data_IF_393745566732
#
_entry.id   IF_393745566732
#
_cell.length_a   1.000
_cell.length_b   1.000
_cell.length_c   1.000
_cell.angle_alpha   90.00
_cell.angle_beta   90.00
_cell.angle_gamma   90.00
#
_symmetry.space_group_name_H-M   'P 1'
#
loop_
_entity.id
_entity.type
_entity.pdbx_description
1 polymer ?
#
# COMPACT_ATOMS: atom_id res chain seq x y z
N UNK A 1 12.83 6.02 -5.37
CA UNK A 1 11.82 5.28 -6.41
C UNK A 1 11.46 3.95 -5.75
N UNK A 2 10.23 3.30 -6.13
CA UNK A 2 10.26 1.98 -6.26
C UNK A 2 9.10 1.67 -7.47
N UNK A 3 9.66 0.24 -8.03
CA UNK A 3 8.80 -1.09 -8.86
C UNK A 3 8.42 -2.03 -8.41
N UNK A 4 7.53 -2.34 -8.93
CA UNK A 4 6.64 -4.07 -8.79
C UNK A 4 7.28 -4.31 -10.04
N UNK A 5 8.14 -5.38 -9.69
CA UNK A 5 9.13 -6.27 -10.23
C UNK A 5 8.35 -7.63 -10.59
N UNK A 6 7.82 -7.85 -9.66
CA UNK A 6 6.42 -9.05 -9.34
C UNK A 6 5.47 -9.00 -9.01
N UNK A 7 4.52 -9.38 -9.28
CA UNK A 7 3.05 -9.49 -9.17
C UNK A 7 1.81 -10.48 -9.11
N UNK A 8 1.65 -11.13 -8.25
CA UNK A 8 1.06 -12.23 -8.92
C UNK A 8 -0.64 -12.29 -8.80
N UNK A 9 -1.49 -11.26 -8.50
CA UNK A 9 -2.46 -10.79 -8.87
C UNK A 9 -2.97 -9.70 -9.81
N UNK A 10 -2.16 -9.24 -10.39
CA UNK A 10 -2.71 -8.03 -11.35
C UNK A 10 -2.94 -6.86 -11.26
N UNK A 11 -3.44 -6.63 -10.03
CA UNK A 11 -3.96 -5.01 -9.73
C UNK A 11 -4.11 -4.90 -8.51
N UNK A 12 -3.83 -3.86 -8.40
CA UNK A 12 -3.83 -2.81 -6.85
C UNK A 12 -4.88 -1.49 -6.30
N UNK A 13 -5.68 -1.51 -5.78
CA UNK A 13 -6.24 -0.33 -5.50
C UNK A 13 -5.37 1.21 -5.05
N UNK A 14 -5.25 2.41 -6.04
CA UNK A 14 -5.25 2.94 -6.11
C UNK A 14 -5.85 4.58 -5.67
N UNK A 15 -7.16 4.44 -5.62
CA UNK A 15 -8.39 5.34 -5.46
C UNK A 15 -9.14 4.63 -4.17
N UNK A 16 -9.10 3.68 -3.50
CA UNK A 16 -9.64 3.52 -2.49
C UNK A 16 -9.68 4.24 -1.05
N UNK A 17 -8.15 4.83 -1.11
CA UNK A 17 -7.97 5.63 0.68
C UNK A 17 -7.39 4.43 1.56
N UNK A 18 -7.81 4.97 2.72
CA UNK A 18 -7.80 4.60 4.05
C UNK A 18 -8.80 4.52 5.14
N UNK A 19 -9.50 3.29 5.89
CA UNK A 19 -10.11 3.71 6.39
C UNK A 19 -9.83 4.53 7.90
N UNK A 20 -11.14 5.68 8.13
CA UNK A 20 -10.47 5.95 9.64
C UNK A 20 -11.50 5.99 10.73
N UNK A 21 -11.62 6.01 11.50
CA UNK A 21 -12.07 5.54 13.02
C UNK A 21 -13.24 5.37 12.98
N UNK A 22 -13.99 6.42 12.77
CA UNK A 22 -15.62 6.53 11.98
C UNK A 22 -16.15 5.37 11.52
N UNK A 23 -15.30 5.73 10.63
CA UNK A 23 -15.83 4.27 9.36
C UNK A 23 -15.24 3.01 9.82
N UNK A 24 -14.61 2.87 11.12
CA UNK A 24 -14.20 0.89 11.53
C UNK A 24 -15.48 0.86 12.40
N UNK A 25 -15.53 1.89 13.22
CA UNK A 25 -17.22 2.13 14.23
C UNK A 25 -18.10 1.63 13.92
N UNK A 26 -18.40 2.57 12.82
CA UNK A 26 -19.20 2.78 12.25
C UNK A 26 -20.09 1.00 11.25
N UNK A 27 -18.92 0.61 11.07
CA UNK A 27 -19.19 -0.96 10.34
C UNK A 27 -18.74 -2.29 11.07
N UNK A 28 -17.48 -2.07 11.65
CA UNK A 28 -17.57 -3.04 12.91
C UNK A 28 -17.66 -3.13 14.20
N UNK A 29 -18.36 -2.00 14.76
CA UNK A 29 -18.78 -1.50 16.32
C UNK A 29 -17.65 -1.28 16.96
N UNK A 30 -17.38 -0.18 17.80
CA UNK A 30 -16.89 0.56 18.76
C UNK A 30 -16.01 -0.24 19.58
N UNK A 31 -14.71 -0.51 19.25
CA UNK A 31 -13.32 -1.04 20.43
C UNK A 31 -12.61 0.05 20.76
N UNK A 32 -12.02 -0.17 21.30
CA UNK A 32 -10.65 0.31 22.38
C UNK A 32 -9.94 -0.53 23.11
N UNK A 33 -8.56 0.05 22.94
CA UNK A 33 -7.37 -0.35 23.70
C UNK A 33 -7.12 -0.40 25.18
N UNK A 34 -8.40 0.03 25.85
CA UNK A 34 -8.67 0.38 27.13
C UNK A 34 -9.18 -1.20 27.41
N UNK A 35 -10.40 -1.70 26.44
CA UNK A 35 -11.21 -2.53 26.88
C UNK A 35 -10.60 -3.73 26.49
N UNK A 36 -10.18 -3.98 25.12
CA UNK A 36 -9.71 -5.04 24.34
C UNK A 36 -8.25 -5.16 24.43
N UNK A 37 -7.42 -4.19 24.51
CA UNK A 37 -6.21 -4.07 24.24
C UNK A 37 -5.61 -4.21 22.97
N UNK A 38 -4.45 -5.71 22.64
CA UNK A 38 -4.59 -5.71 21.13
C UNK A 38 -5.75 -6.61 20.41
N UNK A 39 -7.00 -6.84 21.10
CA UNK A 39 -7.63 -7.13 19.97
C UNK A 39 -8.69 -5.87 19.52
N UNK A 40 -8.82 -4.84 19.99
CA UNK A 40 -9.05 -3.62 19.19
C UNK A 40 -9.06 -3.65 17.88
N UNK A 41 -9.97 -2.92 17.31
CA UNK A 41 -9.98 -2.59 15.75
C UNK A 41 -9.51 -1.43 14.79
N UNK A 42 -8.62 -1.66 14.03
CA UNK A 42 -7.78 -0.50 13.61
C UNK A 42 -8.02 0.27 12.77
N UNK A 43 -8.00 1.51 12.52
CA UNK A 43 -7.79 2.30 11.61
C UNK A 43 -6.54 2.37 10.54
N UNK A 44 -6.66 2.44 9.13
CA UNK A 44 -5.52 2.60 8.62
C UNK A 44 -5.03 4.03 8.89
N UNK A 45 -6.18 5.06 9.08
CA UNK A 45 -5.67 6.48 9.28
C UNK A 45 -4.73 6.82 10.80
N UNK A 46 -5.17 5.63 11.53
CA UNK A 46 -4.50 5.74 12.99
C UNK A 46 -3.14 5.03 12.98
N UNK A 47 -3.18 4.12 11.97
CA UNK A 47 -1.91 3.61 12.05
C UNK A 47 -0.97 3.85 11.09
N UNK A 48 -0.93 4.58 10.37
CA UNK A 48 -0.38 5.81 9.33
C UNK A 48 0.24 7.25 10.29
N UNK A 49 -0.56 7.55 10.96
CA UNK A 49 -0.48 8.33 12.30
C UNK A 49 0.70 8.34 12.76
N UNK A 50 0.41 7.11 13.82
CA UNK A 50 1.52 6.64 14.71
C UNK A 50 2.73 6.52 14.16
N UNK A 51 2.74 5.80 12.86
CA UNK A 51 4.59 5.41 11.93
C UNK A 51 4.63 6.92 12.10
N UNK A 52 4.01 7.77 11.02
CA UNK A 52 4.47 9.28 10.46
C UNK A 52 5.32 9.97 12.00
N UNK A 53 4.57 9.98 12.85
CA UNK A 53 4.96 10.81 14.04
C UNK A 53 6.34 10.15 14.77
N UNK A 54 6.28 8.91 14.52
CA UNK A 54 8.19 8.12 15.20
C UNK A 54 9.54 8.45 14.02
N UNK A 55 8.48 8.58 12.64
CA UNK A 55 9.91 9.79 12.00
C UNK A 55 9.98 11.25 11.75
N UNK A 56 9.16 11.46 12.39
CA UNK A 56 8.94 12.93 12.72
C UNK A 56 7.97 13.68 11.74
N UNK A 57 7.36 13.09 11.26
CA UNK A 57 6.22 13.15 10.66
C UNK A 57 5.04 13.58 11.00
N UNK A 58 3.70 14.50 10.54
CA UNK A 58 2.81 14.67 10.82
C UNK A 58 1.69 14.06 9.54
N UNK A 59 -0.02 14.11 10.10
CA UNK A 59 -1.06 14.60 9.58
C UNK A 59 -0.83 15.21 7.75
N UNK A 60 -0.13 15.92 7.55
CA UNK A 60 0.40 16.87 6.22
C UNK A 60 1.36 16.32 5.74
N UNK A 61 1.80 14.82 5.56
CA UNK A 61 2.85 14.22 5.16
C UNK A 61 1.90 12.93 4.70
N UNK A 62 0.80 12.45 4.82
CA UNK A 62 -0.10 11.48 4.47
C UNK A 62 -0.59 11.65 3.39
N UNK A 63 -0.23 11.12 2.18
CA UNK A 63 -0.58 10.99 0.88
C UNK A 63 -1.14 9.77 0.88
N UNK A 64 -2.34 9.32 -0.43
CA UNK A 64 -3.14 8.48 -0.68
C UNK A 64 -2.27 7.35 -0.65
N UNK A 65 -2.37 5.96 -0.29
CA UNK A 65 -1.28 4.59 -0.10
C UNK A 65 -1.65 4.28 -1.39
N UNK A 66 -0.84 3.30 -1.52
CA UNK A 66 -1.40 1.74 -2.65
C UNK A 66 -2.00 0.94 -1.58
N UNK A 67 -3.41 0.46 -2.26
CA UNK A 67 -3.63 -0.55 -1.12
C UNK A 67 -3.52 -1.50 -2.01
N UNK A 68 -2.10 -2.97 -1.64
CA UNK A 68 -1.40 -3.75 -2.00
C UNK A 68 -2.55 -4.95 -2.29
N UNK A 69 -2.87 -5.69 -2.87
CA UNK A 69 -3.92 -6.75 -3.30
C UNK A 69 -5.20 -6.87 -3.01
N UNK A 70 -6.02 -4.94 -3.26
CA UNK A 70 -7.20 -5.27 -3.33
C UNK A 70 -7.31 -4.76 -4.46
N UNK A 71 -8.30 -4.90 -5.04
CA UNK A 71 -9.25 -4.19 -6.40
C UNK A 71 -10.33 -3.45 -6.52
N UNK A 72 -10.15 -1.99 -6.38
CA UNK A 72 -11.60 -1.28 -7.20
C UNK A 72 -11.22 -0.73 -8.41
N UNK A 73 -12.21 -0.86 -8.85
CA UNK A 73 -12.62 -0.24 -10.00
C UNK A 73 -13.90 0.49 -10.08
N UNK A 74 -14.26 1.31 -11.44
CA UNK A 74 -15.02 2.04 -11.19
C UNK A 74 -16.04 2.18 -12.43
N UNK A 75 -17.46 2.11 -12.58
CA UNK A 75 -18.05 1.10 -13.74
C UNK A 75 -18.55 2.63 -14.42
N UNK A 76 -19.41 2.16 -15.68
CA UNK A 76 -19.84 3.45 -16.50
C UNK A 76 -20.40 4.60 -15.86
N UNK A 77 -20.97 4.30 -14.73
CA UNK A 77 -21.74 5.36 -14.06
C UNK A 77 -20.89 6.28 -12.91
N UNK A 78 -19.49 5.87 -12.87
CA UNK A 78 -18.77 6.59 -11.89
C UNK A 78 -18.80 5.70 -10.65
N UNK A 79 -19.82 4.46 -10.16
CA UNK A 79 -19.66 3.77 -8.90
C UNK A 79 -18.54 3.18 -8.69
N UNK A 80 -17.96 2.68 -7.57
CA UNK A 80 -16.57 1.93 -7.41
C UNK A 80 -17.13 0.72 -6.96
N UNK A 81 -16.59 -0.24 -7.15
CA UNK A 81 -16.38 -1.72 -6.96
C UNK A 81 -15.52 -2.32 -6.21
N UNK A 82 -15.94 -2.94 -4.83
CA UNK A 82 -14.64 -3.79 -4.52
C UNK A 82 -15.00 -5.13 -4.81
N UNK A 83 -14.20 -6.17 -5.36
CA UNK A 83 -13.82 -7.06 -5.70
C UNK A 83 -12.87 -7.87 -4.72
N UNK A 84 -13.79 -8.88 -4.33
CA UNK A 84 -13.30 -9.70 -2.89
C UNK A 84 -12.56 -10.99 -2.87
N UNK A 85 -12.44 -11.38 -4.00
CA UNK A 85 -11.48 -12.63 -4.53
C UNK A 85 -10.37 -12.12 -4.97
N UNK A 86 -10.17 -11.04 -5.08
CA UNK A 86 -8.76 -10.63 -6.31
C UNK A 86 -7.61 -11.45 -5.73
N UNK A 87 -7.43 -11.33 -4.08
CA UNK A 87 -6.64 -12.18 -3.65
C UNK A 87 -7.03 -13.58 -3.07
N UNK A 88 -5.86 -14.31 -3.48
CA UNK A 88 -5.83 -15.90 -3.15
C UNK A 88 -5.10 -15.77 -1.79
N UNK A 89 -4.93 -16.71 -1.05
CA UNK A 89 -4.34 -16.54 -0.04
C UNK A 89 -2.87 -17.27 -0.81
N UNK A 90 -1.62 -17.07 -0.14
CA UNK A 90 -0.27 -16.92 -1.24
C UNK A 90 -0.14 -15.86 -2.05
N UNK A 91 -0.83 -15.46 -2.33
CA UNK A 91 -0.36 -14.19 -3.24
C UNK A 91 0.74 -13.50 -3.02
N UNK A 92 1.89 -12.72 -3.50
CA UNK A 92 2.79 -11.87 -3.45
C UNK A 92 2.87 -10.81 -4.50
N UNK A 93 3.53 -9.94 -3.72
CA UNK A 93 3.96 -8.59 -4.79
C UNK A 93 5.45 -8.54 -4.19
N UNK A 94 6.22 -7.87 -5.23
CA UNK A 94 7.69 -7.67 -4.66
C UNK A 94 8.02 -6.54 -5.36
N UNK A 95 8.55 -5.40 -4.18
CA UNK A 95 8.58 -3.83 -5.05
C UNK A 95 10.12 -4.24 -5.04
N UNK A 96 11.23 -3.89 -5.95
CA UNK A 96 12.16 -3.15 -5.87
C UNK A 96 12.56 -1.50 -5.64
N UNK A 97 13.31 -1.31 -4.76
CA UNK A 97 13.19 0.46 -4.33
C UNK A 97 15.14 0.85 -5.16
N UNK A 98 14.45 1.40 -5.89
CA UNK A 98 15.96 1.86 -6.59
C UNK A 98 16.16 3.55 -5.97
N UNK A 99 15.93 3.91 -4.80
CA UNK A 99 16.25 4.47 -3.58
C UNK A 99 15.79 4.25 -2.38
N UNK A 100 16.57 5.25 -1.30
CA UNK A 100 16.14 5.10 -0.15
C UNK A 100 14.93 5.18 0.07
N UNK A 101 14.00 4.38 1.17
CA UNK A 101 12.60 4.66 1.54
C UNK A 101 12.45 4.51 2.77
N UNK A 102 11.07 5.26 3.02
CA UNK A 102 10.64 5.04 4.25
C UNK A 102 9.47 4.03 4.24
N UNK A 103 8.78 3.08 4.26
CA UNK A 103 7.81 2.23 3.96
C UNK A 103 6.82 2.03 5.10
N UNK A 104 5.90 2.46 4.50
CA UNK A 104 4.48 2.61 5.87
C UNK A 104 3.55 1.47 5.66
N UNK A 105 3.64 0.29 6.49
CA UNK A 105 2.25 -0.70 5.95
C UNK A 105 1.49 -0.59 6.85
N UNK A 106 -0.28 -0.73 7.06
CA UNK A 106 -1.33 -1.07 7.69
C UNK A 106 -1.89 -2.02 7.02
N UNK A 107 -2.04 -3.15 7.97
CA UNK A 107 -2.64 -4.37 7.28
C UNK A 107 -4.47 -4.41 7.83
N UNK A 108 -4.94 -3.20 7.45
CA UNK A 108 -6.33 -2.69 7.72
C UNK A 108 -7.41 -2.91 6.49
N UNK A 109 -8.40 -3.11 6.84
CA UNK A 109 -9.54 -3.41 6.04
C UNK A 109 -9.38 -1.93 5.02
N UNK A 110 -9.91 -2.69 3.54
CA UNK A 110 -9.99 -1.75 2.09
C UNK A 110 -11.47 -0.43 2.65
N UNK A 111 -11.28 0.60 2.43
CA UNK A 111 -12.60 1.01 2.78
C UNK A 111 -14.06 0.84 2.19
N UNK A 112 -14.09 0.77 1.02
CA UNK A 112 -14.81 -0.30 0.24
C UNK A 112 -15.50 -1.51 0.18
N UNK A 113 -14.64 -2.45 0.86
CA UNK A 113 -14.90 -3.78 1.22
C UNK A 113 -16.02 -4.20 2.12
N UNK A 114 -16.70 -4.87 1.81
CA UNK A 114 -18.40 -4.93 2.48
C UNK A 114 -18.76 -5.91 3.09
N UNK A 115 -17.24 -6.97 3.86
CA UNK A 115 -17.13 -7.53 4.35
C UNK A 115 -17.97 -7.31 5.88
N UNK A 116 -18.55 -8.08 6.74
CA UNK A 116 -19.25 -7.45 7.49
C UNK A 116 -18.36 -7.56 9.25
N UNK A 117 -17.70 -8.90 9.23
CA UNK A 117 -17.01 -9.07 10.04
C UNK A 117 -15.14 -8.42 9.78
N UNK A 118 -14.51 -7.73 10.82
CA UNK A 118 -13.16 -7.23 10.68
C UNK A 118 -12.15 -8.20 9.52
N UNK A 119 -11.61 -7.96 8.49
CA UNK A 119 -10.76 -9.31 8.37
C UNK A 119 -9.55 -9.22 8.74
N UNK A 120 -8.86 -10.12 9.23
CA UNK A 120 -7.50 -10.44 10.29
C UNK A 120 -6.60 -11.14 9.43
N UNK A 121 -6.31 -10.65 8.61
CA UNK A 121 -5.21 -11.90 7.80
C UNK A 121 -3.95 -11.62 7.90
N UNK A 122 -3.04 -12.67 8.28
CA UNK A 122 -1.59 -11.71 8.54
C UNK A 122 -0.77 -11.77 6.85
N UNK A 123 -0.07 -11.10 7.20
CA UNK A 123 1.56 -11.03 6.16
C UNK A 123 2.72 -10.82 6.63
N UNK A 124 3.14 -11.64 5.81
CA UNK A 124 4.37 -11.83 5.33
C UNK A 124 5.20 -10.28 4.68
N UNK A 125 5.93 -10.17 5.25
CA UNK A 125 6.58 -8.62 5.07
C UNK A 125 8.52 -9.18 5.03
N UNK A 126 9.23 -9.18 4.07
CA UNK A 126 10.54 -9.64 4.24
C UNK A 126 11.39 -8.39 2.98
N UNK A 127 12.20 -8.32 3.09
CA UNK A 127 13.39 -7.26 2.64
C UNK A 127 14.83 -8.03 2.64
N UNK A 128 14.97 -7.89 1.56
CA UNK A 128 16.04 -8.45 0.95
C UNK A 128 17.32 -8.01 -0.32
N UNK A 129 18.15 -8.51 -0.12
CA UNK A 129 19.08 -7.31 -1.13
C UNK A 129 18.51 -8.06 -2.61
N UNK A 130 18.52 -6.72 -3.93
CA UNK A 130 17.80 -6.90 -4.90
C UNK A 130 19.47 -6.34 -5.82
N UNK A 131 19.50 -6.94 -7.10
CA UNK A 131 20.15 -6.66 -7.96
C UNK A 131 19.26 -5.29 -8.55
N UNK A 132 20.62 -4.18 -8.81
CA UNK A 132 20.35 -2.66 -9.46
C UNK A 132 19.66 -2.74 -10.70
N UNK A 133 18.46 -2.00 -11.30
CA UNK A 133 17.91 -2.40 -12.17
C UNK A 133 19.46 -1.67 -13.29
N UNK A 134 19.40 -2.20 -14.54
CA UNK A 134 20.14 -1.51 -15.59
C UNK A 134 19.11 -1.27 -16.61
N UNK A 135 20.26 -0.40 -17.84
CA UNK A 135 19.60 -0.09 -18.83
C UNK A 135 18.55 -1.27 -19.67
N UNK A 136 18.42 -2.37 -19.61
CA UNK A 136 17.88 -3.43 -20.20
C UNK A 136 16.99 -3.67 -19.70
N UNK A 137 16.98 -4.01 -18.02
CA UNK A 137 15.57 -4.53 -17.43
C UNK A 137 14.01 -4.06 -17.87
N UNK A 138 13.41 -4.91 -17.58
CA UNK A 138 12.33 -4.90 -18.17
C UNK A 138 11.15 -4.00 -17.30
N UNK A 139 11.31 -4.26 -16.36
CA UNK A 139 10.85 -2.48 -15.58
C UNK A 139 11.10 -1.27 -16.20
N UNK A 140 12.51 -1.20 -16.31
CA UNK A 140 12.93 0.05 -16.76
C UNK A 140 12.26 0.25 -18.47
N UNK A 141 12.21 -0.32 -19.56
CA UNK A 141 11.61 -0.47 -20.46
C UNK A 141 10.40 -0.66 -20.71
N UNK A 142 9.26 -0.64 -19.16
CA UNK A 142 7.92 -1.32 -19.52
C UNK A 142 7.05 -0.18 -20.60
N UNK A 143 7.30 1.13 -19.98
CA UNK A 143 7.21 2.26 -20.42
C UNK A 143 7.69 3.76 -20.95
N UNK A 144 7.49 4.40 -21.51
CA UNK A 144 8.44 5.78 -21.53
C UNK A 144 8.61 7.05 -20.42
N UNK A 145 7.52 6.86 -19.49
CA UNK A 145 7.00 7.02 -18.22
C UNK A 145 7.99 6.57 -17.40
N UNK A 146 8.27 5.17 -16.90
CA UNK A 146 8.82 4.46 -16.19
C UNK A 146 10.13 4.75 -16.50
N UNK A 147 10.83 4.48 -17.69
CA UNK A 147 12.13 5.06 -18.30
C UNK A 147 12.77 6.34 -17.53
N UNK A 148 11.83 7.06 -17.62
CA UNK A 148 12.00 8.62 -17.28
C UNK A 148 12.03 8.37 -15.78
N UNK A 149 11.40 7.92 -14.86
CA UNK A 149 11.63 7.79 -13.96
C UNK A 149 12.65 7.20 -13.51
N UNK A 150 13.50 6.09 -13.87
CA UNK A 150 14.62 5.30 -13.49
C UNK A 150 15.64 6.43 -14.26
N UNK A 151 15.39 7.27 -15.14
CA UNK A 151 16.59 7.94 -15.75
C UNK A 151 16.84 9.28 -14.82
N UNK A 152 15.96 9.81 -14.51
CA UNK A 152 15.79 10.72 -12.95
C UNK A 152 16.68 10.13 -11.49
N UNK A 153 16.34 8.80 -11.20
CA UNK A 153 16.79 8.36 -10.94
C UNK A 153 18.49 8.04 -9.88
N UNK A 154 18.68 7.84 -11.42
CA UNK A 154 20.69 7.64 -12.18
C UNK A 154 20.92 8.39 -11.96
N UNK A 155 20.19 9.97 -12.54
CA UNK A 155 20.84 10.65 -12.73
C UNK A 155 20.96 11.59 -11.36
N UNK A 156 20.00 11.57 -10.46
CA UNK A 156 20.81 12.26 -8.95
C UNK A 156 21.41 11.01 -8.51
N UNK A 157 21.49 10.17 -8.16
CA UNK A 157 22.91 9.05 -7.45
C UNK A 157 23.97 9.54 -8.36
N UNK A 158 24.28 10.13 -9.53
CA UNK A 158 25.34 10.78 -10.15
C UNK A 158 25.98 11.89 -10.01
N UNK A 159 24.78 12.53 -9.18
CA UNK A 159 25.22 14.27 -8.99
C UNK A 159 25.66 14.09 -7.49
N UNK A 160 24.81 12.92 -7.17
CA UNK A 160 25.36 12.77 -5.06
C UNK A 160 27.10 12.26 -5.15
N UNK A 161 27.29 11.48 -5.98
CA UNK A 161 28.98 10.81 -5.81
C UNK A 161 29.96 12.12 -6.53
#
# INVERSE_FOLDING_TARGET
MAAVVEDSTGWHDGIGGITTRAMTDEKYGKTDYQHQRNDWLRSGYENFLTELEVNGLGPRDLVPPVNLFSKVWCDGDGRMHYAPENCPKGATVTLRTEMDVLVLLSNTPNPIDDRPAYPAVPIRFEVLPAAPADALDACVNSMPEVRRAYENTWDYYTLMD
#
